data_IF_309748790450
#
_entry.id   IF_309748790450
#
_cell.length_a   1.000
_cell.length_b   1.000
_cell.length_c   1.000
_cell.angle_alpha   90.00
_cell.angle_beta   90.00
_cell.angle_gamma   90.00
#
_symmetry.space_group_name_H-M   'P 1'
#
loop_
_entity.id
_entity.type
_entity.pdbx_description
1 polymer ?
#
# COMPACT_ATOMS: atom_id res chain seq x y z
N UNK A 1 23.39 8.27 -23.63
CA UNK A 1 22.42 6.88 -23.20
C UNK A 1 21.37 7.47 -22.61
N UNK A 2 20.56 6.66 -23.31
CA UNK A 2 18.85 6.87 -23.31
C UNK A 2 18.64 5.74 -22.28
N UNK A 3 18.52 6.77 -21.15
CA UNK A 3 17.71 5.88 -19.63
C UNK A 3 16.96 5.29 -19.78
N UNK A 4 15.95 5.58 -20.63
CA UNK A 4 14.41 5.12 -20.87
C UNK A 4 14.48 4.46 -22.05
N UNK A 5 13.86 3.14 -22.22
CA UNK A 5 14.07 2.25 -22.80
C UNK A 5 12.64 2.44 -24.31
N UNK A 6 12.58 1.71 -25.09
CA UNK A 6 11.93 2.27 -26.23
C UNK A 6 10.59 1.70 -25.98
N UNK A 7 10.53 0.49 -25.44
CA UNK A 7 9.13 -0.02 -24.95
C UNK A 7 8.40 0.56 -23.79
N UNK A 8 9.22 1.72 -22.82
CA UNK A 8 8.10 2.67 -22.13
C UNK A 8 7.72 3.66 -22.63
N UNK A 9 8.71 4.63 -23.77
CA UNK A 9 8.73 5.73 -24.93
C UNK A 9 7.24 5.38 -25.48
N UNK A 10 6.89 3.87 -25.95
CA UNK A 10 5.68 2.87 -26.59
C UNK A 10 4.56 2.88 -25.65
N UNK A 11 4.62 3.24 -24.53
CA UNK A 11 3.11 2.47 -23.22
C UNK A 11 2.36 2.82 -23.43
N UNK A 12 1.14 1.61 -23.73
CA UNK A 12 -0.15 2.09 -24.39
C UNK A 12 -0.72 2.62 -22.83
N UNK A 13 -1.75 3.18 -23.20
CA UNK A 13 -2.65 4.44 -22.22
C UNK A 13 -2.87 3.58 -20.96
N UNK A 14 -3.49 2.20 -20.97
CA UNK A 14 -3.69 1.64 -20.23
C UNK A 14 -2.58 0.59 -19.23
N UNK A 15 -1.70 0.77 -19.91
CA UNK A 15 0.07 -0.09 -18.73
C UNK A 15 0.38 1.51 -18.54
N UNK A 16 0.21 2.61 -18.83
CA UNK A 16 0.82 4.12 -17.86
C UNK A 16 -0.16 4.59 -16.70
N UNK A 17 -1.79 3.92 -16.63
CA UNK A 17 -2.23 4.21 -15.86
C UNK A 17 -1.75 3.21 -14.58
N UNK A 18 -1.88 1.65 -15.33
CA UNK A 18 -1.61 0.73 -14.03
C UNK A 18 0.17 1.31 -13.33
N UNK A 19 1.13 1.71 -14.52
CA UNK A 19 2.11 2.13 -13.25
C UNK A 19 1.80 3.56 -12.82
N UNK A 20 0.90 3.99 -12.93
CA UNK A 20 0.43 5.44 -11.85
C UNK A 20 0.14 4.84 -10.57
N UNK A 21 -1.16 4.36 -10.79
CA UNK A 21 -1.86 3.64 -9.71
C UNK A 21 -1.01 3.03 -8.74
N UNK A 22 -0.42 2.12 -9.12
CA UNK A 22 0.21 1.27 -8.41
C UNK A 22 1.54 2.29 -7.70
N UNK A 23 2.57 3.30 -8.42
CA UNK A 23 3.13 4.18 -7.64
C UNK A 23 2.54 4.99 -6.76
N UNK A 24 1.26 5.61 -6.74
CA UNK A 24 0.66 6.69 -6.07
C UNK A 24 0.23 5.03 -4.69
N UNK A 25 0.16 4.07 -5.06
CA UNK A 25 -0.64 3.33 -4.21
C UNK A 25 1.04 2.72 -2.92
N UNK A 26 2.25 2.42 -3.86
CA UNK A 26 2.90 2.23 -3.32
C UNK A 26 3.79 3.50 -2.14
N UNK A 27 3.82 4.12 -2.74
CA UNK A 27 4.38 5.52 -1.81
C UNK A 27 3.43 5.78 -0.65
N UNK A 28 1.95 6.02 -0.74
CA UNK A 28 0.97 5.57 0.28
C UNK A 28 1.59 4.29 1.46
N UNK A 29 1.97 3.37 0.40
CA UNK A 29 2.00 2.17 1.88
C UNK A 29 3.83 2.58 2.43
N UNK A 30 4.47 3.13 2.08
CA UNK A 30 6.55 3.67 1.80
C UNK A 30 5.78 4.18 3.24
N UNK A 31 5.01 5.67 3.06
CA UNK A 31 4.59 6.79 3.64
C UNK A 31 3.96 5.87 5.10
N UNK A 32 3.05 5.38 5.05
CA UNK A 32 2.52 4.71 6.08
C UNK A 32 3.13 3.56 6.80
N UNK A 33 3.92 3.46 6.29
CA UNK A 33 4.87 1.56 7.08
C UNK A 33 5.94 2.41 8.09
N UNK A 34 6.63 3.70 7.92
CA UNK A 34 7.16 4.76 8.70
C UNK A 34 6.35 5.54 9.97
N UNK A 35 5.47 5.78 9.40
CA UNK A 35 4.59 6.88 10.47
C UNK A 35 3.52 5.48 11.23
N UNK A 36 3.30 4.57 11.14
CA UNK A 36 1.86 3.57 11.79
C UNK A 36 2.51 3.17 13.23
N UNK A 37 4.13 2.77 13.21
CA UNK A 37 3.98 2.54 14.96
C UNK A 37 4.31 3.80 15.61
N UNK A 38 4.55 5.23 15.58
CA UNK A 38 4.68 6.32 15.81
C UNK A 38 3.16 6.82 16.26
N UNK A 39 2.32 6.73 15.22
CA UNK A 39 0.90 6.70 15.29
C UNK A 39 0.34 6.02 16.14
N UNK A 40 0.78 4.97 16.64
CA UNK A 40 -0.11 3.78 17.64
C UNK A 40 0.09 4.21 18.71
N UNK A 41 1.86 4.28 18.68
CA UNK A 41 2.25 4.86 20.14
C UNK A 41 1.68 5.98 20.65
N UNK A 42 1.16 7.22 19.51
CA UNK A 42 0.77 8.81 20.17
C UNK A 42 -0.70 8.24 20.56
N UNK A 43 -1.32 6.79 19.97
CA UNK A 43 -2.79 6.89 20.38
C UNK A 43 -2.96 6.45 21.83
N UNK A 44 -1.67 5.87 22.28
CA UNK A 44 -1.30 5.53 23.92
C UNK A 44 -1.63 4.02 23.79
N UNK A 45 -1.22 3.02 22.81
CA UNK A 45 -0.52 2.15 22.69
C UNK A 45 0.81 1.58 23.35
N UNK A 46 0.58 0.43 24.22
CA UNK A 46 2.14 0.05 24.61
C UNK A 46 2.84 -0.62 23.71
N UNK A 47 3.76 -0.42 23.12
CA UNK A 47 5.18 -0.76 22.27
C UNK A 47 4.71 -2.66 21.84
N UNK A 48 4.33 -3.54 23.38
CA UNK A 48 3.68 -4.46 22.88
C UNK A 48 2.12 -4.90 22.38
N UNK A 49 1.64 -3.99 22.35
CA UNK A 49 0.14 -3.84 21.91
C UNK A 49 0.53 -3.47 20.32
N UNK A 50 1.86 -2.88 20.02
CA UNK A 50 1.83 -2.38 18.68
C UNK A 50 2.37 -3.56 18.00
N UNK A 51 3.80 -4.16 18.43
CA UNK A 51 3.98 -5.11 18.05
C UNK A 51 2.97 -6.56 17.50
N UNK A 52 2.13 -6.57 18.50
CA UNK A 52 1.22 -7.86 18.50
C UNK A 52 0.11 -7.33 17.60
N UNK A 53 -0.54 -6.10 17.23
CA UNK A 53 -1.20 -5.46 15.90
C UNK A 53 -0.33 -5.75 15.06
N UNK A 54 1.02 -5.31 14.88
CA UNK A 54 1.64 -5.42 13.57
C UNK A 54 2.34 -7.03 13.44
N UNK A 55 2.06 -7.93 13.88
CA UNK A 55 2.40 -9.20 13.66
C UNK A 55 1.15 -10.40 13.02
N UNK A 56 -0.21 -9.96 13.83
CA UNK A 56 -1.29 -10.47 13.72
C UNK A 56 -1.81 -9.86 12.16
N UNK A 57 -1.84 -8.53 12.17
CA UNK A 57 -1.93 -7.82 10.51
C UNK A 57 -0.76 -8.28 9.40
N UNK A 58 0.40 -8.73 9.62
CA UNK A 58 1.54 -9.65 8.81
C UNK A 58 0.66 -11.16 8.52
N UNK A 59 0.74 -11.54 9.75
CA UNK A 59 0.01 -13.05 9.42
C UNK A 59 -1.10 -12.97 9.05
N UNK A 60 -2.63 -11.82 9.15
CA UNK A 60 -3.79 -11.62 7.76
C UNK A 60 -2.99 -11.47 6.75
N UNK A 61 -2.35 -10.39 6.49
CA UNK A 61 -1.89 -10.23 5.33
C UNK A 61 -0.94 -11.65 3.91
N UNK A 62 -0.75 -12.44 4.76
CA UNK A 62 0.18 -13.30 4.21
C UNK A 62 -1.07 -14.33 4.00
N UNK A 63 -2.14 -14.83 4.88
CA UNK A 63 -3.24 -15.76 4.65
C UNK A 63 -3.92 -15.25 3.81
N UNK A 64 -4.78 -13.89 3.68
CA UNK A 64 -5.53 -13.34 2.71
C UNK A 64 -4.66 -13.27 1.28
N UNK A 65 -3.37 -12.88 1.75
CA UNK A 65 -2.84 -13.32 0.05
C UNK A 65 -2.37 -14.68 -0.47
N UNK A 66 -2.73 -15.74 0.54
CA UNK A 66 -2.40 -17.12 0.01
C UNK A 66 -3.91 -17.26 -0.40
N UNK A 67 -5.05 -16.86 0.14
CA UNK A 67 -6.43 -16.98 -0.19
C UNK A 67 -6.57 -16.61 -1.53
N UNK A 68 -6.26 -15.03 -1.87
CA UNK A 68 -6.67 -14.75 -2.47
C UNK A 68 -6.08 -15.35 -4.22
N UNK A 69 -4.69 -15.25 -3.94
CA UNK A 69 -4.18 -15.67 -5.16
C UNK A 69 -4.64 -17.20 -5.63
N UNK A 70 -4.80 -17.80 -4.18
CA UNK A 70 -5.37 -19.36 -4.77
C UNK A 70 -6.84 -19.55 -5.15
N UNK A 71 -7.76 -18.66 -5.07
CA UNK A 71 -9.08 -18.25 -5.43
C UNK A 71 -9.49 -17.06 -6.58
N UNK A 72 -8.47 -16.25 -6.91
CA UNK A 72 -8.67 -15.13 -7.77
C UNK A 72 -9.19 -15.48 -9.07
N UNK A 73 -8.98 -16.40 -9.64
CA UNK A 73 -9.37 -16.72 -11.23
C UNK A 73 -10.75 -17.09 -11.08
N UNK A 74 -11.76 -17.72 -10.23
CA UNK A 74 -13.16 -17.73 -9.78
C UNK A 74 -13.91 -16.59 -9.18
N UNK A 75 -13.36 -15.85 -9.16
CA UNK A 75 -14.00 -14.28 -8.36
C UNK A 75 -14.15 -13.12 -9.33
N UNK A 76 -13.26 -12.71 -10.36
CA UNK A 76 -12.84 -12.03 -11.30
C UNK A 76 -12.20 -11.37 -11.04
N UNK A 77 -10.99 -10.83 -11.73
CA UNK A 77 -9.78 -9.73 -11.48
C UNK A 77 -10.66 -8.00 -11.42
N UNK A 78 -11.31 -8.09 -11.69
CA UNK A 78 -12.13 -6.55 -11.23
C UNK A 78 -13.13 -6.55 -9.94
N UNK A 79 -13.55 -7.24 -9.70
CA UNK A 79 -14.14 -7.39 -8.50
C UNK A 79 -13.06 -7.25 -7.23
N UNK A 80 -12.25 -8.04 -7.46
CA UNK A 80 -11.25 -8.63 -6.51
C UNK A 80 -10.13 -7.25 -6.12
N UNK A 81 -10.08 -6.23 -7.49
CA UNK A 81 -9.23 -5.04 -6.80
C UNK A 81 -10.56 -3.97 -5.92
N UNK A 82 -11.62 -3.99 -6.81
CA UNK A 82 -12.86 -2.72 -6.27
C UNK A 82 -12.68 -3.19 -4.74
N UNK A 83 -12.65 -4.62 -4.26
CA UNK A 83 -13.34 -5.45 -2.93
C UNK A 83 -11.26 -4.80 -1.90
N UNK A 84 -10.66 -5.08 -2.41
CA UNK A 84 -9.34 -4.91 -1.83
C UNK A 84 -9.21 -3.31 -1.75
N UNK A 85 -9.70 -2.55 -2.91
CA UNK A 85 -9.81 -0.81 -2.49
C UNK A 85 -10.89 -0.68 -1.48
N UNK A 86 -12.07 -1.32 -1.53
CA UNK A 86 -13.02 -0.79 -0.27
C UNK A 86 -12.16 -1.52 1.04
N UNK A 87 -11.62 -2.65 1.25
CA UNK A 87 -11.17 -2.78 2.40
C UNK A 87 -9.92 -2.36 3.10
N UNK A 88 -9.05 -1.84 2.34
CA UNK A 88 -8.07 -0.24 2.60
C UNK A 88 -8.80 0.91 2.81
N UNK A 89 -9.70 1.09 1.76
CA UNK A 89 -10.33 2.83 2.71
C UNK A 89 -11.03 2.97 3.73
N UNK A 90 -11.57 1.27 4.02
CA UNK A 90 -12.29 1.29 5.70
C UNK A 90 -11.35 0.98 6.61
N UNK A 91 -9.93 0.07 6.24
CA UNK A 91 -8.90 0.05 7.45
C UNK A 91 -8.58 1.81 7.43
N UNK A 92 -8.52 2.42 6.36
CA UNK A 92 -7.24 4.08 7.24
C UNK A 92 -8.40 4.23 7.90
N UNK A 93 -10.09 4.43 7.46
CA UNK A 93 -11.19 5.35 8.66
C UNK A 93 -10.85 4.30 9.60
N UNK A 94 -11.53 3.30 10.19
CA UNK A 94 -11.00 2.99 11.03
C UNK A 94 -9.74 3.26 12.08
N UNK A 95 -8.97 2.99 11.44
CA UNK A 95 -7.74 3.69 12.09
C UNK A 95 -7.37 4.85 12.69
N UNK A 96 -8.19 5.78 11.86
CA UNK A 96 -7.94 7.33 12.14
C UNK A 96 -9.43 7.39 13.18
N UNK A 97 -10.44 6.38 13.48
CA UNK A 97 -11.61 6.89 13.85
C UNK A 97 -11.57 6.15 15.15
N UNK A 98 -10.84 5.26 16.40
CA UNK A 98 -10.69 4.24 17.20
C UNK A 98 -9.26 4.23 17.77
N UNK A 99 -8.47 4.44 18.66
CA UNK A 99 -8.19 3.61 19.44
C UNK A 99 -8.15 2.25 20.10
N UNK A 100 -9.60 1.85 19.80
CA UNK A 100 -9.55 0.28 20.66
C UNK A 100 -8.70 -0.59 20.00
N UNK A 101 -7.50 -1.06 20.79
CA UNK A 101 -6.96 -2.29 20.31
C UNK A 101 -7.62 -3.75 19.08
N UNK A 102 -8.23 -3.25 19.94
CA UNK A 102 -9.47 -4.86 19.40
C UNK A 102 -9.72 -4.68 17.81
N UNK A 103 -10.02 -3.39 17.59
CA UNK A 103 -10.87 -2.95 16.55
C UNK A 103 -9.82 -2.51 15.06
N UNK A 104 -8.35 -2.13 16.00
CA UNK A 104 -7.46 -1.89 15.32
C UNK A 104 -6.81 -3.17 14.49
N UNK A 105 -7.00 -4.26 15.51
CA UNK A 105 -6.43 -5.19 14.99
C UNK A 105 -7.29 -5.78 14.18
N UNK A 106 -8.82 -5.93 14.03
CA UNK A 106 -9.33 -6.22 13.12
C UNK A 106 -9.54 -5.67 11.75
N UNK A 107 -9.52 -4.34 11.63
CA UNK A 107 -8.73 -3.43 10.64
C UNK A 107 -7.57 -3.93 9.98
N UNK A 108 -6.56 -3.89 10.95
CA UNK A 108 -5.29 -4.28 10.36
C UNK A 108 -5.19 -5.20 9.66
N UNK A 109 -5.50 -6.76 10.28
CA UNK A 109 -5.87 -7.82 9.09
C UNK A 109 -6.73 -7.84 8.14
N UNK A 110 -7.33 -7.47 8.30
CA UNK A 110 -8.88 -7.67 7.22
C UNK A 110 -8.70 -6.81 5.86
N UNK A 111 -8.33 -5.39 6.64
CA UNK A 111 -8.22 -4.01 5.65
C UNK A 111 -7.11 -4.14 4.87
N UNK A 112 -6.09 -4.99 4.45
CA UNK A 112 -4.75 -4.60 3.46
C UNK A 112 -3.85 -3.19 4.43
N UNK A 113 -3.90 -3.34 5.70
CA UNK A 113 -2.73 -1.92 5.91
C UNK A 113 -1.30 -3.02 5.96
N UNK A 114 -0.55 -2.42 5.37
CA UNK A 114 0.86 -3.07 4.86
C UNK A 114 2.00 -2.16 5.75
N UNK A 115 2.26 -2.45 7.22
CA UNK A 115 3.30 -2.58 8.31
C UNK A 115 4.19 -2.63 7.51
N UNK A 116 4.50 -3.45 6.04
CA UNK A 116 6.19 -3.36 5.42
C UNK A 116 6.31 -3.32 4.32
N UNK A 117 5.31 -2.23 4.25
CA UNK A 117 5.30 -0.80 2.98
C UNK A 117 5.32 -1.65 1.28
N UNK A 118 5.17 -3.01 1.78
CA UNK A 118 4.89 -3.67 0.18
C UNK A 118 3.36 -3.90 0.02
N UNK A 119 3.36 -4.24 -1.39
CA UNK A 119 1.69 -5.06 -1.54
C UNK A 119 1.13 -6.05 -0.89
N UNK A 120 0.13 -5.89 -0.56
CA UNK A 120 -0.63 -7.22 -0.13
C UNK A 120 -1.71 -7.17 -0.51
N UNK A 121 -2.21 -8.79 -0.73
CA UNK A 121 -3.37 -9.17 -1.50
C UNK A 121 -3.23 -9.62 -3.37
N UNK A 122 -4.47 -9.02 -3.95
CA UNK A 122 -4.48 -9.27 -5.55
C UNK A 122 -3.89 -8.03 -6.28
N UNK A 123 -3.85 -6.83 -5.97
CA UNK A 123 -3.25 -6.00 -6.54
C UNK A 123 -2.13 -6.52 -7.36
N UNK A 124 -1.05 -6.92 -7.34
CA UNK A 124 0.32 -6.90 -7.73
C UNK A 124 -0.10 -7.73 -8.89
N UNK A 125 -0.72 -9.17 -8.26
CA UNK A 125 -1.05 -10.33 -9.63
C UNK A 125 -2.15 -9.95 -10.68
N UNK A 126 -2.92 -9.10 -10.19
CA UNK A 126 -4.29 -8.68 -11.03
C UNK A 126 -3.43 -7.75 -12.02
N UNK A 127 -2.59 -6.71 -11.74
CA UNK A 127 -2.22 -5.86 -12.45
C UNK A 127 -0.86 -6.14 -13.20
N UNK A 128 -0.20 -7.30 -12.74
CA UNK A 128 0.85 -7.67 -14.08
C UNK A 128 0.26 -9.06 -14.81
N UNK A 129 -1.01 -9.34 -14.41
CA UNK A 129 -1.44 -10.30 -15.37
C UNK A 129 -2.47 -8.95 -16.34
N UNK A 130 -2.99 -7.89 -16.18
CA UNK A 130 -3.29 -7.78 -17.03
C UNK A 130 -1.72 -6.35 -18.17
N UNK A 131 -0.65 -5.91 -17.18
CA UNK A 131 0.05 -5.60 -18.36
C UNK A 131 0.64 -6.77 -19.09
N UNK A 132 0.47 -7.82 -18.87
CA UNK A 132 1.09 -8.68 -19.75
C UNK A 132 -0.37 -8.57 -20.75
N UNK A 133 -1.16 -8.26 -21.20
CA UNK A 133 -1.92 -8.18 -22.20
C UNK A 133 -1.77 -7.28 -22.94
N UNK A 134 -1.78 -5.99 -22.48
CA UNK A 134 -1.44 -5.02 -23.15
C UNK A 134 0.04 -4.52 -23.57
N UNK A 135 1.21 -5.75 -23.09
CA UNK A 135 2.33 -5.32 -23.37
C UNK A 135 2.79 -6.46 -23.76
N UNK A 136 3.75 -5.89 -25.55
CA UNK A 136 4.01 -7.08 -26.55
C UNK A 136 5.40 -8.26 -25.76
N UNK A 137 4.99 -9.31 -26.19
CA UNK A 137 5.93 -10.48 -25.41
C UNK A 137 7.25 -9.98 -25.80
N UNK A 138 8.00 -9.68 -26.64
CA UNK A 138 9.39 -9.16 -26.76
C UNK A 138 9.55 -7.98 -25.60
N UNK A 139 8.63 -7.23 -25.19
CA UNK A 139 9.31 -5.87 -24.18
C UNK A 139 8.63 -6.17 -23.09
N UNK A 140 8.22 -7.54 -23.08
CA UNK A 140 7.49 -7.48 -21.58
C UNK A 140 8.32 -7.98 -19.78
N UNK A 141 9.30 -8.19 -20.46
CA UNK A 141 10.17 -8.76 -19.15
C UNK A 141 10.73 -7.03 -18.54
N UNK A 142 11.36 -6.55 -19.83
CA UNK A 142 11.54 -5.24 -19.68
C UNK A 142 10.74 -4.14 -18.69
N UNK A 143 9.47 -4.33 -19.15
CA UNK A 143 7.94 -3.52 -18.64
C UNK A 143 8.26 -3.92 -17.06
N UNK A 144 8.07 -5.77 -16.51
CA UNK A 144 7.90 -5.79 -15.25
C UNK A 144 8.84 -5.18 -14.73
N UNK A 145 10.45 -5.26 -15.19
CA UNK A 145 11.74 -4.76 -14.38
C UNK A 145 11.38 -3.36 -13.85
N UNK A 146 11.13 -2.54 -14.75
CA UNK A 146 10.20 -1.35 -14.60
C UNK A 146 8.98 -0.75 -13.89
N UNK A 147 8.03 -1.76 -13.88
CA UNK A 147 7.11 -1.56 -12.86
C UNK A 147 7.70 -2.04 -11.64
N UNK A 148 8.24 -3.13 -11.32
CA UNK A 148 9.07 -3.05 -10.05
C UNK A 148 9.80 -2.44 -9.70
N UNK A 149 10.69 -1.67 -10.43
CA UNK A 149 11.56 -0.49 -9.96
C UNK A 149 11.16 1.17 -9.60
N UNK A 150 10.13 0.74 -10.14
CA UNK A 150 9.16 2.39 -10.24
C UNK A 150 8.05 2.15 -8.72
N UNK A 151 8.02 1.00 -8.34
CA UNK A 151 7.27 0.26 -6.99
C UNK A 151 8.20 0.59 -5.93
N UNK A 152 9.68 -0.18 -5.94
CA UNK A 152 10.46 -0.44 -5.13
C UNK A 152 10.93 1.88 -5.29
N UNK A 153 10.93 2.19 -5.92
CA UNK A 153 11.28 4.55 -5.69
C UNK A 153 10.46 4.56 -5.49
N UNK A 154 8.58 4.27 -5.42
CA UNK A 154 7.42 4.94 -4.82
C UNK A 154 7.66 4.73 -3.56
N UNK A 155 8.21 3.46 -2.38
CA UNK A 155 7.84 2.83 -1.60
C UNK A 155 8.95 3.90 -1.04
N UNK A 156 10.40 3.81 -1.42
CA UNK A 156 11.28 4.48 -0.47
C UNK A 156 11.00 6.27 -0.65
N UNK A 157 10.52 6.78 -1.54
CA UNK A 157 10.23 8.20 -1.40
C UNK A 157 8.97 8.08 -0.42
N UNK A 158 7.70 7.80 -0.56
CA UNK A 158 7.03 7.81 0.46
C UNK A 158 7.66 7.66 1.89
N UNK A 159 8.57 6.48 2.09
CA UNK A 159 8.65 6.25 3.43
C UNK A 159 9.68 7.56 3.70
N UNK A 160 10.75 7.77 2.60
CA UNK A 160 11.72 9.53 3.15
C UNK A 160 10.33 10.57 3.26
N UNK A 161 9.43 10.46 2.60
CA UNK A 161 8.45 11.80 2.97
C UNK A 161 7.63 11.58 4.43
N UNK A 162 7.33 10.60 4.41
CA UNK A 162 7.01 10.02 6.04
C UNK A 162 7.49 10.22 7.14
N UNK A 163 9.07 9.77 6.75
CA UNK A 163 9.83 9.90 8.10
C UNK A 163 10.11 11.74 8.41
N UNK A 164 10.29 12.15 7.14
CA UNK A 164 10.23 13.72 7.18
C UNK A 164 9.49 14.08 7.87
N UNK A 165 7.86 14.03 7.59
CA UNK A 165 6.45 14.46 8.17
C UNK A 165 6.61 14.56 9.45
N UNK A 166 7.26 13.31 10.03
CA UNK A 166 7.30 12.97 11.35
C UNK A 166 8.14 13.60 12.25
N UNK A 167 9.49 13.39 11.70
CA UNK A 167 10.19 14.13 12.08
C UNK A 167 10.09 16.29 12.27
N UNK A 168 9.31 16.58 11.17
CA UNK A 168 8.94 17.48 11.74
C UNK A 168 8.10 18.10 12.62
N UNK A 169 6.80 16.79 12.78
CA UNK A 169 5.47 16.78 13.74
C UNK A 169 6.26 16.48 15.35
N UNK A 170 7.20 15.55 15.32
CA UNK A 170 8.08 15.64 16.67
C UNK A 170 8.79 17.25 17.04
N UNK A 171 9.32 17.43 16.01
CA UNK A 171 10.04 18.95 16.66
C UNK A 171 8.74 20.03 16.91
N UNK A 172 7.95 19.83 16.14
CA UNK A 172 6.76 21.51 16.16
C UNK A 172 5.68 21.45 17.71
N UNK A 173 6.11 20.40 18.50
CA UNK A 173 4.67 20.34 19.29
C UNK A 173 3.64 20.20 18.94
N UNK A 174 2.96 20.17 17.89
CA UNK A 174 2.04 20.07 17.49
C UNK A 174 0.96 19.17 18.28
N UNK A 175 0.18 18.67 17.87
CA UNK A 175 -0.96 17.50 18.66
C UNK A 175 -0.40 16.45 17.76
N UNK A 176 0.44 15.33 17.90
CA UNK A 176 0.99 14.61 17.22
C UNK A 176 0.30 13.83 16.70
N UNK A 177 -1.01 13.09 17.33
CA UNK A 177 -1.71 12.42 16.67
C UNK A 177 -2.60 12.81 15.31
N UNK A 178 -3.01 14.30 15.28
CA UNK A 178 -3.76 14.56 14.38
C UNK A 178 -2.70 14.80 12.95
N UNK A 179 -2.01 15.23 13.36
CA UNK A 179 -0.89 14.91 11.89
C UNK A 179 -0.75 13.61 11.78
N UNK A 180 -0.32 12.54 12.43
CA UNK A 180 -0.51 10.96 11.45
C UNK A 180 -1.80 10.61 11.43
N UNK A 181 -2.82 10.86 11.99
CA UNK A 181 -4.35 10.92 11.46
C UNK A 181 -4.49 11.19 9.72
N UNK A 182 -4.05 12.74 9.47
CA UNK A 182 -3.59 12.73 8.14
C UNK A 182 -2.82 11.86 7.02
N UNK A 183 -1.91 11.49 7.69
CA UNK A 183 -1.13 10.21 7.16
C UNK A 183 -1.90 8.97 6.61
N UNK A 184 -2.47 8.65 7.75
CA UNK A 184 -3.42 7.69 7.39
C UNK A 184 -4.39 7.44 6.84
N UNK A 185 -5.51 9.15 6.62
CA UNK A 185 -6.68 8.72 5.54
C UNK A 185 -5.61 9.49 4.08
N UNK A 186 -4.39 9.92 3.95
CA UNK A 186 -3.81 10.25 2.59
C UNK A 186 -3.86 8.63 2.11
N UNK A 187 -3.42 7.78 2.90
CA UNK A 187 -2.80 6.13 2.93
C UNK A 187 -3.91 5.79 2.28
N UNK A 188 -5.50 5.64 2.98
CA UNK A 188 -6.68 5.77 2.79
C UNK A 188 -6.94 5.86 1.25
N UNK A 189 -6.85 7.11 0.67
CA UNK A 189 -7.87 7.76 -0.27
C UNK A 189 -6.56 7.19 -1.43
N UNK A 190 -5.19 7.03 -1.48
CA UNK A 190 -4.19 7.21 -2.29
C UNK A 190 -4.11 5.51 -2.82
N UNK A 191 -3.83 4.81 -1.87
CA UNK A 191 -4.43 3.49 -2.36
C UNK A 191 -5.18 2.54 -2.28
N UNK A 192 -6.35 3.09 -2.16
CA UNK A 192 -7.97 2.36 -2.63
C UNK A 192 -7.83 2.67 -4.24
N UNK A 193 -7.07 2.64 -4.70
CA UNK A 193 -7.48 2.53 -6.74
C UNK A 193 -7.95 1.56 -6.70
N UNK A 194 -8.74 1.11 -7.68
CA UNK A 194 -8.87 0.00 -7.84
C UNK A 194 -8.58 -0.52 -9.30
#
# INVERSE_FOLDING_TARGET
MDLIPVSLRALPRDAAILFLTRFTRLFAYGALSVVLVFYLVSLGLTEAQVGLLLTLTLAGDMAISLLLTTRADRIGRRRMLIVGAILMAGAGIAFASTKNLLFLIVAGTTGVISPSGNEVGPFLSIEQAALSHVVPARGRTEVFAWYTLAGSVATALGALTGGAAAGVVQKASLSTSDSYRVVVLLYSALGSQP
#
